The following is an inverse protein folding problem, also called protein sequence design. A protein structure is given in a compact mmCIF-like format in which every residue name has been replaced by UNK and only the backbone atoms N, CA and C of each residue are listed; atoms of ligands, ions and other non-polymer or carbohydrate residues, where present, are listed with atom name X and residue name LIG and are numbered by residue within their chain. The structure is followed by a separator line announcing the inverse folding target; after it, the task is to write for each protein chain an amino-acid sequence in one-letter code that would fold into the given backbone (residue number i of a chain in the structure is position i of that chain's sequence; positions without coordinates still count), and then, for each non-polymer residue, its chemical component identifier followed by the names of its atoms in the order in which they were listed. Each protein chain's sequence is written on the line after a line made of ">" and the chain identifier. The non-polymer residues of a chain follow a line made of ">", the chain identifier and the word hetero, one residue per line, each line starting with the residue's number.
data_IF_533568758494
#
_entry.id   IF_533568758494
#
_cell.length_a   1.000
_cell.length_b   1.000
_cell.length_c   1.000
_cell.angle_alpha   90.00
_cell.angle_beta   90.00
_cell.angle_gamma   90.00
#
_symmetry.space_group_name_H-M   'P 1'
#
loop_
_entity.id
_entity.type
_entity.pdbx_description
1 polymer ?
#
# COMPACT_ATOMS: atom_id res chain seq x y z
N UNK A 1 4.46 1.54 -11.47
CA UNK A 1 2.98 2.04 -10.74
C UNK A 1 2.32 1.66 -12.13
N UNK A 2 1.80 0.54 -12.30
CA UNK A 2 0.46 0.65 -13.50
C UNK A 2 -0.73 1.00 -13.01
N UNK A 3 -1.25 1.74 -12.78
CA UNK A 3 -2.94 2.44 -12.53
C UNK A 3 -3.31 2.50 -14.18
N UNK A 4 -3.62 1.97 -14.70
CA UNK A 4 -3.97 2.42 -15.94
C UNK A 4 -5.00 3.78 -16.03
N UNK A 5 -4.72 4.36 -17.41
CA UNK A 5 -5.88 5.84 -17.33
C UNK A 5 -6.90 6.45 -16.61
N UNK A 6 -7.47 5.09 -16.16
CA UNK A 6 -8.76 5.03 -16.12
C UNK A 6 -8.81 5.32 -14.50
N UNK A 7 -8.27 5.86 -13.49
CA UNK A 7 -7.76 5.84 -12.40
C UNK A 7 -8.61 4.56 -11.38
N UNK A 8 -8.73 3.84 -11.99
CA UNK A 8 -9.80 2.79 -11.13
C UNK A 8 -8.90 2.19 -9.98
N UNK A 9 -7.91 1.65 -10.71
CA UNK A 9 -6.81 0.77 -10.08
C UNK A 9 -6.22 1.22 -8.59
N UNK A 10 -6.64 0.93 -7.66
CA UNK A 10 -6.37 1.16 -5.90
C UNK A 10 -4.80 0.30 -5.69
N UNK A 11 -3.77 1.39 -5.25
CA UNK A 11 -2.92 -0.22 -4.33
C UNK A 11 -2.96 0.04 -3.02
N UNK A 12 -2.80 -0.83 -2.38
CA UNK A 12 -3.38 -1.48 -0.91
C UNK A 12 -1.67 -1.45 -0.58
N UNK A 13 -0.98 -0.54 0.48
CA UNK A 13 -0.07 -1.17 1.30
C UNK A 13 -0.58 -1.57 2.70
N UNK A 14 0.16 -2.81 3.01
CA UNK A 14 0.13 -3.06 4.32
C UNK A 14 1.10 -3.74 5.11
N UNK A 15 1.37 -2.97 6.17
CA UNK A 15 2.25 -3.42 7.28
C UNK A 15 1.75 -3.43 8.83
N UNK A 16 2.55 -4.76 9.20
CA UNK A 16 1.78 -4.93 10.94
C UNK A 16 2.90 -3.34 11.82
N UNK A 17 3.79 -3.02 11.21
CA UNK A 17 4.38 -1.44 11.62
C UNK A 17 3.84 -0.46 11.64
N UNK A 18 3.58 0.32 12.53
CA UNK A 18 2.96 1.36 12.30
C UNK A 18 4.36 2.35 12.04
N UNK A 19 5.34 2.26 12.32
CA UNK A 19 6.37 3.24 11.46
C UNK A 19 6.60 3.09 10.39
N UNK A 20 6.25 1.69 9.88
CA UNK A 20 6.56 1.77 8.29
C UNK A 20 5.70 1.92 7.43
N UNK A 21 4.21 2.39 7.98
CA UNK A 21 2.82 3.30 7.16
C UNK A 21 3.36 4.43 7.21
N UNK A 22 3.81 5.24 8.72
CA UNK A 22 3.86 6.55 8.54
C UNK A 22 5.45 7.07 7.55
N UNK A 23 6.11 6.74 7.93
CA UNK A 23 7.55 6.36 6.75
C UNK A 23 7.35 6.80 5.23
N UNK A 24 6.49 5.50 4.96
CA UNK A 24 5.81 5.45 3.60
C UNK A 24 4.71 6.60 3.61
N UNK A 25 3.85 6.46 4.15
CA UNK A 25 2.70 7.52 3.87
C UNK A 25 3.38 9.14 3.99
N UNK A 26 5.08 9.10 4.60
CA UNK A 26 5.63 10.53 4.59
C UNK A 26 6.44 10.81 2.89
N UNK A 27 7.22 9.52 2.84
CA UNK A 27 7.82 9.40 1.32
C UNK A 27 6.53 10.04 0.08
N UNK A 28 5.38 9.16 0.46
CA UNK A 28 4.45 8.85 -0.79
C UNK A 28 3.78 10.73 -0.81
N UNK A 29 3.68 11.63 0.07
CA UNK A 29 3.57 12.90 0.52
C UNK A 29 4.96 13.97 -0.38
N UNK A 30 5.79 13.32 -0.32
CA UNK A 30 7.05 14.09 -1.35
C UNK A 30 7.46 13.08 -2.61
N UNK A 31 7.23 11.68 -2.79
CA UNK A 31 7.52 11.06 -3.82
C UNK A 31 6.30 11.39 -5.25
N UNK A 32 5.31 11.24 -5.09
CA UNK A 32 3.74 11.50 -6.15
C UNK A 32 2.46 12.70 -6.00
N UNK A 33 2.16 13.32 -6.61
CA UNK A 33 1.11 14.02 -6.16
C UNK A 33 -0.51 13.57 -5.55
N UNK A 34 -0.98 14.57 -5.67
CA UNK A 34 -2.27 14.61 -4.84
C UNK A 34 -2.97 13.54 -4.96
N UNK A 35 -3.08 13.67 -6.56
CA UNK A 35 -3.90 12.56 -7.46
C UNK A 35 -3.58 11.13 -7.10
N UNK A 36 -2.25 11.14 -7.35
CA UNK A 36 -1.79 9.59 -7.27
C UNK A 36 -1.75 9.32 -6.05
N UNK A 37 -1.41 9.54 -5.01
CA UNK A 37 -2.08 9.88 -3.54
C UNK A 37 -2.88 8.79 -2.91
N UNK A 38 -4.35 9.54 -4.06
CA UNK A 38 -5.36 9.04 -3.54
C UNK A 38 -5.87 7.84 -4.02
N UNK A 39 -4.90 7.30 -5.24
CA UNK A 39 -5.22 6.22 -5.25
C UNK A 39 -4.23 4.64 -4.65
N UNK A 40 -3.52 5.44 -3.57
CA UNK A 40 -3.09 4.63 -2.36
C UNK A 40 -3.83 4.08 -1.62
N UNK A 41 -3.62 3.49 -0.37
CA UNK A 41 -4.54 2.98 0.74
C UNK A 41 -3.21 2.62 1.66
N UNK A 42 -2.89 2.98 2.61
CA UNK A 42 -2.18 1.96 3.55
C UNK A 42 -2.61 1.75 4.68
N UNK A 43 -2.51 0.46 5.50
CA UNK A 43 -3.28 0.24 6.71
C UNK A 43 -1.98 -0.49 7.36
N UNK A 44 -2.28 -0.50 8.79
CA UNK A 44 -1.41 -0.93 9.79
C UNK A 44 -2.17 -2.58 10.05
N UNK A 45 -2.51 -3.35 9.31
CA UNK A 45 -2.97 -4.09 9.25
C UNK A 45 -1.33 -6.14 8.85
N UNK A 46 -1.80 -7.42 9.00
CA UNK A 46 -1.13 -7.82 8.65
C UNK A 46 -1.23 -8.50 7.55
N UNK A 47 -0.43 -8.94 6.29
CA UNK A 47 -1.09 -9.53 4.83
C UNK A 47 -2.35 -10.77 5.17
N UNK A 48 -1.94 -11.80 6.63
CA UNK A 48 -3.26 -12.91 6.96
C UNK A 48 -4.60 -11.87 6.99
N UNK A 49 -4.31 -10.84 7.21
CA UNK A 49 -5.86 -9.89 7.47
C UNK A 49 -6.22 -8.79 5.78
N UNK A 50 -5.53 -9.62 4.35
CA UNK A 50 -6.04 -8.25 3.61
C UNK A 50 -7.95 -8.74 3.17
N UNK A 51 -8.35 -9.92 3.32
CA UNK A 51 -9.42 -10.10 3.48
C UNK A 51 -10.26 -9.46 4.05
N UNK A 52 -10.21 -8.34 5.47
CA UNK A 52 -10.29 -7.46 5.65
C UNK A 52 -10.89 -6.28 5.09
N UNK A 53 -9.86 -5.96 3.72
CA UNK A 53 -9.92 -4.90 3.38
C UNK A 53 -10.40 -5.27 1.77
N UNK A 54 -9.55 -6.20 0.96
CA UNK A 54 -10.12 -6.41 -0.22
C UNK A 54 -11.45 -7.13 -0.51
N UNK A 55 -12.66 -7.56 -0.35
CA UNK A 55 -13.07 -8.15 -0.50
C UNK A 55 -13.27 -8.91 -1.58
N UNK A 56 -13.41 -10.40 -1.26
CA UNK A 56 -12.97 -11.82 -1.57
C UNK A 56 -13.36 -12.03 -3.42
N UNK A 57 -14.33 -11.07 -3.98
CA UNK A 57 -14.83 -11.20 -5.50
C UNK A 57 -14.32 -9.93 -6.22
N UNK A 58 -13.00 -8.73 -5.37
CA UNK A 58 -12.62 -8.19 -5.90
C UNK A 58 -11.21 -8.64 -6.66
N UNK A 59 -11.17 -8.26 -8.11
CA UNK A 59 -9.98 -8.58 -8.58
C UNK A 59 -8.49 -8.24 -8.44
N UNK A 60 -7.65 -9.07 -8.10
CA UNK A 60 -6.26 -7.97 -7.49
C UNK A 60 -5.35 -9.06 -8.37
N UNK A 61 -5.05 -8.16 -9.02
CA UNK A 61 -3.78 -7.48 -10.31
C UNK A 61 -2.65 -7.91 -10.20
N UNK A 62 -2.05 -7.98 -8.97
CA UNK A 62 -0.78 -8.27 -8.56
C UNK A 62 -1.04 -8.10 -6.75
N UNK A 63 0.23 -9.23 -6.18
CA UNK A 63 0.44 -8.91 -4.78
C UNK A 63 1.94 -9.50 -4.52
N UNK A 64 2.70 -8.57 -3.96
CA UNK A 64 3.94 -8.84 -3.94
C UNK A 64 4.43 -8.52 -1.77
N UNK A 65 4.67 -9.52 -1.54
CA UNK A 65 4.94 -9.30 -0.24
C UNK A 65 6.43 -9.32 0.16
N UNK A 66 6.90 -8.81 0.91
CA UNK A 66 8.23 -8.42 1.03
C UNK A 66 8.51 -9.08 2.70
N UNK A 67 8.78 -10.50 2.59
CA UNK A 67 9.29 -11.18 4.03
C UNK A 67 11.00 -10.69 4.50
N UNK A 68 11.20 -10.04 5.56
CA UNK A 68 11.78 -9.89 6.34
C UNK A 68 11.48 -8.35 7.21
N UNK A 69 12.94 -8.05 8.11
CA UNK A 69 12.21 -6.64 8.99
C UNK A 69 12.34 -5.52 7.68
N UNK A 70 11.76 -4.37 8.35
CA UNK A 70 12.32 -3.26 7.25
C UNK A 70 13.74 -2.72 7.27
N UNK A 71 14.42 -2.20 6.85
CA UNK A 71 15.88 -1.89 6.68
C UNK A 71 16.02 -0.18 7.65
N UNK A 72 16.18 -0.38 9.01
CA UNK A 72 16.25 0.92 9.70
C UNK A 72 17.65 1.57 8.91
N UNK A 73 17.01 3.10 7.90
CA UNK A 73 18.07 3.82 8.12
C UNK A 73 18.48 4.04 9.08
N UNK A 74 19.87 4.10 10.04
CA UNK A 74 20.29 5.09 10.97
C UNK A 74 20.54 6.70 10.57
#
# INVERSE_FOLDING_TARGET
>A
MVADESGRGRFYGLDIQDSAIDSTSSFLKMAVDSHERELVKLFCICHSRMEDIIPKDSPVRACSIQSGLPSRRR
#
